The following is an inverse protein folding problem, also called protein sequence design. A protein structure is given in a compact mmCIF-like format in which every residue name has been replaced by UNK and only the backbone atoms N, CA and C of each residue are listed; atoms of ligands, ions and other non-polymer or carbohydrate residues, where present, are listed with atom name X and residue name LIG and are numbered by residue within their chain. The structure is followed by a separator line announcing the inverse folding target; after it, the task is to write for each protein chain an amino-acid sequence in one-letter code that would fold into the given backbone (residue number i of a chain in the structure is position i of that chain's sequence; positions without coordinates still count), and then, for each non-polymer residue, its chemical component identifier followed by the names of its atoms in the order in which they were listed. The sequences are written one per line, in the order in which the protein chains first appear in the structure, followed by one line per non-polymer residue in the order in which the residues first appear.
data_IF_591652546670
#
_entry.id   IF_591652546670
#
_cell.length_a   1.000
_cell.length_b   1.000
_cell.length_c   1.000
_cell.angle_alpha   90.00
_cell.angle_beta   90.00
_cell.angle_gamma   90.00
#
_symmetry.space_group_name_H-M   'P 1'
#
loop_
_entity.id
_entity.type
_entity.pdbx_description
1 polymer ?
#
# COMPACT_ATOMS: atom_id res chain seq x y z
N UNK A 1 35.32 -47.17 -21.99
CA UNK A 1 33.37 -47.16 -21.84
C UNK A 1 33.17 -46.93 -20.47
N UNK A 2 33.27 -48.18 -19.47
CA UNK A 2 32.83 -48.24 -18.41
C UNK A 2 33.10 -47.41 -17.58
N UNK A 3 33.86 -46.58 -17.54
CA UNK A 3 33.88 -45.35 -16.75
C UNK A 3 33.05 -44.24 -17.10
N UNK A 4 33.34 -44.13 -18.80
CA UNK A 4 32.39 -42.69 -18.89
C UNK A 4 30.67 -43.35 -18.64
N UNK A 5 30.08 -44.59 -18.73
CA UNK A 5 28.69 -44.85 -18.55
C UNK A 5 28.71 -44.39 -16.86
N UNK A 6 30.15 -44.62 -16.20
CA UNK A 6 29.60 -44.65 -14.66
C UNK A 6 29.97 -42.79 -14.03
N UNK A 7 30.23 -41.87 -15.24
CA UNK A 7 30.24 -40.82 -14.66
C UNK A 7 28.81 -39.86 -15.66
N UNK A 8 28.40 -40.70 -16.42
CA UNK A 8 27.30 -40.26 -17.25
C UNK A 8 25.65 -40.29 -16.38
N UNK A 9 25.50 -42.04 -15.68
CA UNK A 9 25.23 -42.47 -14.92
C UNK A 9 25.10 -41.29 -13.40
N UNK A 10 26.04 -40.76 -13.01
CA UNK A 10 26.48 -40.16 -12.11
C UNK A 10 25.67 -38.46 -12.00
N UNK A 11 26.05 -38.16 -12.96
CA UNK A 11 25.96 -36.74 -13.69
C UNK A 11 24.07 -36.71 -13.70
N UNK A 12 23.46 -37.75 -14.22
CA UNK A 12 22.14 -38.11 -14.83
C UNK A 12 21.28 -37.87 -13.34
N UNK A 13 22.36 -38.82 -12.26
CA UNK A 13 21.27 -39.15 -11.27
C UNK A 13 21.73 -37.57 -10.46
N UNK A 14 22.54 -37.05 -10.47
CA UNK A 14 22.62 -35.65 -9.32
C UNK A 14 21.35 -34.81 -10.17
N UNK A 15 21.16 -34.33 -11.39
CA UNK A 15 20.20 -33.70 -11.97
C UNK A 15 19.02 -34.12 -11.68
N UNK A 16 18.76 -35.56 -11.88
CA UNK A 16 17.32 -35.75 -11.44
C UNK A 16 16.94 -35.41 -9.97
N UNK A 17 17.87 -35.56 -9.06
CA UNK A 17 17.77 -35.05 -7.81
C UNK A 17 17.41 -33.33 -7.70
N UNK A 18 18.32 -32.85 -8.27
CA UNK A 18 18.27 -31.59 -8.55
C UNK A 18 16.59 -30.99 -8.80
N UNK A 19 16.53 -31.38 -9.98
CA UNK A 19 14.97 -31.25 -10.57
C UNK A 19 13.78 -31.32 -9.46
N UNK A 20 14.08 -32.63 -8.58
CA UNK A 20 12.52 -32.87 -8.02
C UNK A 20 12.94 -32.09 -6.75
N UNK A 21 14.39 -31.12 -6.28
CA UNK A 21 14.08 -30.48 -5.18
C UNK A 21 13.48 -28.57 -6.35
N UNK A 22 13.92 -28.53 -7.18
CA UNK A 22 13.22 -27.18 -8.00
C UNK A 22 11.60 -27.41 -7.81
N UNK A 23 11.05 -28.27 -7.71
CA UNK A 23 9.81 -28.71 -7.95
C UNK A 23 8.81 -28.76 -6.85
N UNK A 24 9.88 -29.11 -5.96
CA UNK A 24 8.82 -29.01 -4.15
C UNK A 24 8.08 -27.54 -4.05
N UNK A 25 6.95 -27.82 -3.91
CA UNK A 25 6.04 -26.38 -3.69
C UNK A 25 6.33 -25.74 -2.30
N UNK A 26 6.70 -26.23 -1.55
CA UNK A 26 7.27 -25.93 0.28
C UNK A 26 8.37 -25.16 -0.21
N UNK A 27 9.27 -24.71 -0.99
CA UNK A 27 10.44 -23.38 -1.56
C UNK A 27 9.71 -22.21 -2.00
N UNK A 28 8.26 -22.46 -2.00
CA UNK A 28 7.59 -21.04 -2.70
C UNK A 28 7.20 -19.88 -1.68
N UNK A 29 7.66 -18.42 -1.82
CA UNK A 29 7.40 -17.94 -0.52
C UNK A 29 5.85 -18.12 0.14
N UNK A 30 5.96 -18.56 1.36
CA UNK A 30 4.80 -18.73 1.92
C UNK A 30 4.46 -17.25 1.88
N UNK A 31 2.85 -17.13 2.02
CA UNK A 31 1.57 -15.77 2.01
C UNK A 31 0.24 -16.35 2.81
N UNK A 32 0.59 -16.01 4.10
CA UNK A 32 -0.93 -16.17 5.24
C UNK A 32 -2.13 -15.89 4.00
N UNK A 33 -3.35 -16.41 4.41
CA UNK A 33 -4.58 -15.96 3.77
C UNK A 33 -5.10 -17.02 2.70
N UNK A 34 -4.25 -18.08 2.08
CA UNK A 34 -4.73 -18.87 1.37
C UNK A 34 -5.46 -20.38 2.11
N UNK A 35 -6.34 -20.38 2.76
CA UNK A 35 -6.31 -21.68 3.93
C UNK A 35 -6.76 -22.79 3.23
N UNK A 36 -6.54 -22.89 1.88
CA UNK A 36 -6.95 -24.34 1.15
C UNK A 36 -6.47 -25.33 1.25
N UNK A 37 -6.38 -26.17 2.33
CA UNK A 37 -6.58 -27.40 2.86
C UNK A 37 -7.49 -28.22 2.88
N UNK A 38 -6.73 -29.04 1.87
CA UNK A 38 -7.60 -30.23 1.28
C UNK A 38 -9.47 -30.24 1.77
N UNK A 39 -10.63 -29.45 1.02
CA UNK A 39 -11.84 -29.10 1.03
C UNK A 39 -12.52 -30.14 0.71
N UNK A 40 -12.51 -31.41 1.43
CA UNK A 40 -12.94 -32.80 1.27
C UNK A 40 -14.10 -32.11 0.48
N UNK A 41 -14.44 -32.70 -0.64
CA UNK A 41 -15.78 -32.95 -1.39
C UNK A 41 -17.05 -32.90 -0.70
N UNK A 42 -18.19 -32.20 -0.20
CA UNK A 42 -19.15 -32.52 0.37
C UNK A 42 -19.58 -33.96 0.45
N UNK A 43 -19.93 -34.13 -1.24
CA UNK A 43 -20.65 -35.08 -1.47
C UNK A 43 -19.54 -36.92 -0.92
N UNK A 44 -18.38 -36.80 -1.27
CA UNK A 44 -17.67 -38.03 -1.46
C UNK A 44 -16.17 -37.88 -0.45
N UNK A 45 -16.08 -36.93 -0.10
CA UNK A 45 -15.05 -36.36 0.93
C UNK A 45 -13.74 -36.48 0.51
N UNK A 46 -13.76 -36.74 -0.83
CA UNK A 46 -12.02 -36.85 -1.90
C UNK A 46 -11.97 -35.64 -1.54
N UNK A 47 -10.38 -35.10 -1.50
CA UNK A 47 -9.48 -33.41 -1.83
C UNK A 47 -10.15 -32.95 -3.02
N UNK A 48 -10.60 -32.17 -3.10
CA UNK A 48 -10.40 -30.93 -4.15
C UNK A 48 -9.32 -29.97 -4.33
N UNK A 49 -8.31 -30.60 -3.82
CA UNK A 49 -7.46 -29.96 -3.70
C UNK A 49 -5.85 -30.57 -3.02
N UNK A 50 -5.13 -30.58 -4.05
CA UNK A 50 -3.40 -30.99 -3.46
C UNK A 50 -2.79 -29.90 -2.89
N UNK A 51 -3.34 -29.16 -2.50
CA UNK A 51 -2.31 -28.01 -1.66
C UNK A 51 -2.66 -28.05 0.00
N UNK A 52 -1.63 -28.59 0.56
CA UNK A 52 -1.60 -28.41 2.01
C UNK A 52 -2.30 -27.05 2.78
N UNK A 53 -2.50 -26.34 1.76
CA UNK A 53 -2.97 -24.86 2.42
C UNK A 53 -1.83 -23.80 3.38
N UNK A 54 -2.72 -22.82 3.57
CA UNK A 54 -1.98 -22.04 4.72
C UNK A 54 -2.28 -21.22 6.09
N UNK A 55 -1.83 -20.95 6.57
CA UNK A 55 -2.71 -20.19 8.14
C UNK A 55 -3.35 -19.28 7.34
N UNK A 56 -4.88 -19.15 8.02
CA UNK A 56 -5.47 -17.78 7.50
C UNK A 56 -5.09 -16.56 8.23
N UNK A 57 -4.82 -15.63 7.24
CA UNK A 57 -4.29 -14.31 7.45
C UNK A 57 -5.40 -13.63 8.02
N UNK A 58 -5.78 -13.81 9.85
CA UNK A 58 -6.26 -12.76 10.55
C UNK A 58 -5.77 -12.12 11.51
N UNK A 59 -6.52 -11.10 12.54
CA UNK A 59 -6.20 -10.27 13.32
C UNK A 59 -5.32 -9.59 13.61
N UNK A 60 -4.70 -8.73 14.59
CA UNK A 60 -3.42 -7.66 14.69
C UNK A 60 -2.65 -7.29 13.67
N UNK A 61 -1.80 -8.53 13.38
CA UNK A 61 -0.83 -8.95 12.71
C UNK A 61 -0.78 -8.70 11.24
N UNK A 62 -2.08 -9.19 10.99
CA UNK A 62 -2.44 -8.75 9.72
C UNK A 62 -2.74 -7.57 9.28
N UNK A 63 -3.25 -6.53 10.54
CA UNK A 63 -3.62 -5.15 10.01
C UNK A 63 -2.75 -4.86 10.13
N UNK A 64 -0.91 -4.89 10.76
CA UNK A 64 -0.18 -4.19 10.70
C UNK A 64 0.72 -4.54 10.09
N UNK A 65 0.67 -6.11 9.06
CA UNK A 65 1.18 -5.93 7.66
C UNK A 65 0.67 -5.39 6.56
N UNK A 66 -0.75 -4.93 6.77
CA UNK A 66 -1.26 -4.22 5.85
C UNK A 66 -1.12 -2.68 5.61
N UNK A 67 -1.02 -2.42 7.20
CA UNK A 67 -0.40 -0.53 7.39
C UNK A 67 0.57 -0.35 6.82
N UNK A 68 1.63 -1.59 6.99
CA UNK A 68 3.25 -1.35 6.53
C UNK A 68 3.32 -1.32 5.11
N UNK A 69 2.54 -2.49 4.03
CA UNK A 69 2.49 -2.42 2.55
C UNK A 69 1.69 -0.98 1.88
N UNK A 70 1.74 -0.14 2.34
CA UNK A 70 1.07 1.27 2.42
C UNK A 70 1.92 2.05 2.17
N UNK A 71 3.14 2.29 1.12
CA UNK A 71 4.10 3.23 1.02
C UNK A 71 3.30 4.59 0.13
N UNK A 72 2.55 5.37 0.91
CA UNK A 72 2.18 6.83 0.12
C UNK A 72 3.53 7.61 0.18
N UNK A 73 3.97 7.70 -1.02
CA UNK A 73 4.54 9.28 -1.23
C UNK A 73 4.12 10.29 -0.89
N UNK A 74 4.30 11.14 0.01
CA UNK A 74 3.83 12.20 0.69
C UNK A 74 4.72 13.37 0.13
N UNK A 75 4.34 14.11 -0.92
CA UNK A 75 4.72 15.16 -1.10
C UNK A 75 5.41 16.38 -0.32
N UNK A 76 6.73 16.52 0.12
CA UNK A 76 6.63 17.56 0.79
C UNK A 76 7.46 18.50 0.22
N UNK A 77 6.73 19.30 -0.46
CA UNK A 77 7.05 20.19 -1.41
C UNK A 77 7.29 21.76 -0.58
N UNK A 78 8.16 22.63 -0.69
CA UNK A 78 8.30 23.66 0.20
C UNK A 78 8.24 24.97 -1.15
N UNK A 79 7.35 25.78 -1.11
CA UNK A 79 7.97 27.19 -1.66
C UNK A 79 8.45 27.96 -1.09
N UNK A 80 9.51 27.89 -1.77
CA UNK A 80 10.18 29.11 -1.45
C UNK A 80 9.98 30.44 -1.23
N UNK A 81 9.06 30.94 -2.25
CA UNK A 81 8.12 32.29 -2.25
C UNK A 81 7.37 32.33 -1.18
N UNK A 82 6.87 31.07 -0.54
CA UNK A 82 6.41 31.30 0.57
C UNK A 82 6.80 31.71 2.21
N UNK A 83 7.94 31.31 2.12
CA UNK A 83 8.79 31.76 3.35
C UNK A 83 8.93 32.49 4.19
N UNK A 84 8.26 33.59 3.70
CA UNK A 84 7.51 34.71 4.81
C UNK A 84 6.32 34.42 4.67
N UNK A 85 5.42 33.16 4.77
CA UNK A 85 4.01 33.06 5.20
C UNK A 85 4.69 32.44 6.84
N UNK A 86 3.77 33.03 7.79
CA UNK A 86 3.86 32.74 9.18
C UNK A 86 2.84 31.26 9.53
N UNK A 87 1.66 32.26 9.01
CA UNK A 87 0.42 31.16 9.28
C UNK A 87 -0.59 31.21 7.96
N UNK A 88 -1.35 30.19 7.43
CA UNK A 88 -2.23 29.70 6.06
C UNK A 88 -3.88 30.60 6.76
N UNK A 89 -3.99 31.57 6.12
CA UNK A 89 -5.76 32.10 6.41
C UNK A 89 -6.13 30.83 5.23
N UNK A 90 -7.33 30.55 5.68
CA UNK A 90 -8.43 30.02 4.98
C UNK A 90 -8.90 30.55 3.13
N UNK A 91 -9.65 29.41 2.84
CA UNK A 91 -9.56 30.34 1.51
C UNK A 91 -10.24 31.50 1.11
N UNK A 92 -9.33 32.49 0.00
CA UNK A 92 -10.09 33.93 0.22
C UNK A 92 -9.54 34.79 1.25
N UNK A 93 -8.34 34.57 1.87
CA UNK A 93 -8.00 35.79 2.95
C UNK A 93 -6.31 35.67 2.63
N UNK A 94 -5.78 36.54 2.73
CA UNK A 94 -4.53 37.00 2.73
C UNK A 94 -4.06 36.36 3.73
N UNK A 95 -2.54 35.57 3.70
CA UNK A 95 -1.64 35.02 5.15
C UNK A 95 -1.40 35.90 5.53
N UNK A 96 -1.18 35.39 6.45
CA UNK A 96 0.06 36.76 7.66
C UNK A 96 1.15 35.97 7.02
N UNK A 97 2.15 37.15 7.39
CA UNK A 97 3.53 37.47 6.59
C UNK A 97 4.01 38.14 7.72
N UNK A 98 5.74 37.30 7.53
CA UNK A 98 6.69 38.13 8.54
C UNK A 98 6.62 39.54 7.62
N UNK A 99 6.66 40.61 8.51
CA UNK A 99 6.33 41.89 7.84
C UNK A 99 5.42 42.72 7.90
N UNK A 100 5.48 43.88 7.34
CA UNK A 100 3.82 44.82 7.04
C UNK A 100 3.00 43.91 6.40
N UNK A 101 1.91 43.79 7.18
CA UNK A 101 0.64 43.44 6.50
C UNK A 101 -0.35 44.27 5.77
N UNK A 102 -0.11 43.20 4.65
CA UNK A 102 -1.74 44.13 3.98
C UNK A 102 -2.99 44.28 3.65
N UNK A 103 -3.00 45.22 4.46
CA UNK A 103 -4.96 44.87 4.73
C UNK A 103 -5.65 45.66 3.81
N UNK A 104 -6.31 44.34 2.94
CA UNK A 104 -7.91 44.89 1.82
C UNK A 104 -9.02 45.53 2.66
N UNK A 105 -9.12 46.69 2.54
CA UNK A 105 -10.16 47.72 2.63
C UNK A 105 -10.77 48.10 1.55
N UNK A 106 -12.13 47.58 1.53
CA UNK A 106 -12.96 48.24 0.06
C UNK A 106 -12.51 49.63 -0.19
N UNK A 107 -12.86 49.76 -1.82
CA UNK A 107 -12.30 51.64 -1.65
C UNK A 107 -12.96 52.60 -1.35
N UNK A 108 -14.94 52.25 -0.61
CA UNK A 108 -15.50 53.32 -0.04
C UNK A 108 -15.85 51.89 1.44
N UNK A 109 -16.55 53.16 2.43
CA UNK A 109 -16.81 51.89 4.01
C UNK A 109 -18.42 51.63 3.29
N UNK A 110 -18.98 52.33 2.30
CA UNK A 110 -20.47 52.61 2.28
C UNK A 110 -20.89 51.46 1.13
N UNK A 111 -20.16 50.91 -0.03
CA UNK A 111 -20.57 50.48 -0.62
C UNK A 111 -21.06 48.36 -0.34
N UNK A 112 -20.40 48.33 1.03
CA UNK A 112 -20.60 46.97 1.22
C UNK A 112 -21.16 46.58 2.57
N UNK A 113 -21.66 47.68 3.30
CA UNK A 113 -22.25 47.58 4.27
C UNK A 113 -23.93 47.36 3.79
N UNK A 114 -24.36 45.99 4.16
CA UNK A 114 -25.65 45.81 4.21
C UNK A 114 -25.82 46.36 5.55
N UNK A 115 -27.09 47.05 5.52
CA UNK A 115 -27.57 47.64 6.16
C UNK A 115 -28.67 46.66 6.94
N UNK A 116 -28.92 46.26 8.18
CA UNK A 116 -29.18 45.64 9.14
C UNK A 116 -30.91 45.50 8.54
N UNK A 117 -31.32 46.46 7.88
CA UNK A 117 -32.82 46.14 7.42
C UNK A 117 -32.92 45.81 5.83
N UNK A 118 -31.97 45.52 5.73
CA UNK A 118 -32.13 44.92 3.94
C UNK A 118 -33.10 43.30 4.01
N UNK A 119 -34.26 43.58 3.58
CA UNK A 119 -34.77 42.30 3.60
C UNK A 119 -34.76 41.80 2.12
N UNK A 120 -34.16 40.42 2.25
CA UNK A 120 -34.19 39.70 0.79
C UNK A 120 -35.75 39.08 0.14
N UNK A 121 -36.40 39.33 -0.92
CA UNK A 121 -37.71 38.67 -0.82
C UNK A 121 -37.34 37.82 -1.62
#
# INVERSE_FOLDING_TARGET
MKLVIGTVATVSGVLFALSMASANPSLLPKHEGYPMKNSGSPVTGQPTANDPGQSDARGESTLMKSADSFKSAQQNLVKTDNARITTGQGANQLPTVQGPQIKIAPPVTSATKIPGDRKIE
#
